data_IF_634511944502
#
_entry.id   IF_634511944502
#
_cell.length_a   1.000
_cell.length_b   1.000
_cell.length_c   1.000
_cell.angle_alpha   90.00
_cell.angle_beta   90.00
_cell.angle_gamma   90.00
#
_symmetry.space_group_name_H-M   'P 1'
#
loop_
_entity.id
_entity.type
_entity.pdbx_description
1 polymer ?
#
# COMPACT_ATOMS: atom_id res chain seq x y z
N UNK A 1 -13.90 21.88 -23.33
CA UNK A 1 -12.95 20.96 -22.95
C UNK A 1 -13.37 20.20 -22.18
N UNK A 2 -13.33 18.83 -22.84
CA UNK A 2 -13.79 17.36 -21.63
C UNK A 2 -12.49 17.15 -20.37
N UNK A 3 -13.55 17.62 -19.48
CA UNK A 3 -12.38 17.81 -18.15
C UNK A 3 -11.78 16.02 -17.92
N UNK A 4 -10.71 16.16 -17.82
CA UNK A 4 -9.72 14.86 -17.99
C UNK A 4 -10.14 13.80 -16.70
N UNK A 5 -10.68 13.04 -16.37
CA UNK A 5 -11.15 12.57 -14.92
C UNK A 5 -9.67 12.06 -14.37
N UNK A 6 -9.55 12.35 -13.17
CA UNK A 6 -8.61 11.68 -12.40
C UNK A 6 -8.42 10.07 -12.30
N UNK A 7 -7.26 9.55 -11.69
CA UNK A 7 -7.40 7.85 -11.29
C UNK A 7 -8.26 7.60 -10.93
N UNK A 8 -8.04 8.15 -9.58
CA UNK A 8 -8.91 8.11 -8.45
C UNK A 8 -10.43 8.07 -8.49
N UNK A 9 -11.74 9.01 -10.04
CA UNK A 9 -12.36 9.46 -10.16
C UNK A 9 -12.41 8.25 -11.26
N UNK A 10 -12.10 7.60 -11.55
CA UNK A 10 -12.17 6.44 -12.41
C UNK A 10 -12.25 5.48 -11.50
N UNK A 11 -11.32 5.03 -10.89
CA UNK A 11 -11.33 4.05 -9.55
C UNK A 11 -12.96 4.07 -8.83
N UNK A 12 -13.40 5.21 -8.68
CA UNK A 12 -14.75 5.18 -7.38
C UNK A 12 -15.87 5.25 -8.44
N UNK A 13 -15.85 5.54 -9.69
CA UNK A 13 -17.12 5.45 -10.91
C UNK A 13 -17.31 3.57 -11.17
N UNK A 14 -15.69 2.92 -11.28
CA UNK A 14 -15.93 1.57 -11.59
C UNK A 14 -16.75 0.70 -9.75
N UNK A 15 -16.26 1.21 -8.97
CA UNK A 15 -17.17 0.70 -7.64
C UNK A 15 -18.21 0.88 -7.63
N UNK A 16 -18.76 2.40 -8.30
CA UNK A 16 -20.34 2.63 -8.09
C UNK A 16 -21.00 1.90 -9.17
N UNK A 17 -20.53 1.77 -10.25
CA UNK A 17 -20.84 1.10 -11.48
C UNK A 17 -21.29 -0.39 -11.17
N UNK A 18 -20.39 -1.03 -10.90
CA UNK A 18 -19.42 -2.61 -11.05
C UNK A 18 -19.25 -2.94 -9.38
N UNK A 19 -19.82 -3.08 -8.63
CA UNK A 19 -19.24 -3.09 -7.21
C UNK A 19 -18.47 -4.54 -7.03
N UNK A 20 -19.93 -5.37 -7.67
CA UNK A 20 -19.37 -6.99 -7.26
C UNK A 20 -18.15 -7.55 -8.16
N UNK A 21 -18.40 -7.33 -9.50
CA UNK A 21 -17.01 -7.37 -10.30
C UNK A 21 -15.46 -8.13 -9.69
N UNK A 22 -14.59 -8.69 -10.03
CA UNK A 22 -13.25 -8.92 -9.34
C UNK A 22 -12.58 -7.70 -10.21
N UNK A 23 -12.19 -7.11 -9.43
CA UNK A 23 -10.94 -6.02 -9.90
C UNK A 23 -9.28 -6.60 -10.46
N UNK A 24 -8.71 -7.64 -9.31
CA UNK A 24 -7.82 -7.87 -8.73
C UNK A 24 -8.24 -9.71 -8.45
N UNK A 25 -7.17 -10.33 -9.28
CA UNK A 25 -6.81 -11.83 -8.87
C UNK A 25 -5.86 -12.25 -8.44
N UNK A 26 -5.54 -12.39 -7.27
CA UNK A 26 -4.00 -12.42 -6.80
C UNK A 26 -3.64 -13.96 -6.30
N UNK A 27 -2.63 -14.53 -6.77
CA UNK A 27 -1.68 -15.71 -6.59
C UNK A 27 -1.69 -15.67 -5.04
N UNK A 28 -1.44 -17.06 -4.25
CA UNK A 28 -1.48 -16.47 -3.01
C UNK A 28 -0.53 -17.76 -3.05
N UNK A 29 0.43 -18.42 -4.26
CA UNK A 29 0.68 -19.77 -4.01
C UNK A 29 -0.03 -21.01 -4.10
N UNK A 30 0.91 -22.34 -4.23
CA UNK A 30 -0.01 -23.60 -4.21
C UNK A 30 -1.11 -23.80 -5.74
N UNK A 31 -1.33 -23.16 -6.23
CA UNK A 31 -2.30 -22.77 -7.02
C UNK A 31 -3.08 -22.06 -6.65
N UNK A 32 -3.66 -21.52 -5.53
CA UNK A 32 -4.53 -20.86 -5.11
C UNK A 32 -4.28 -19.47 -5.19
N UNK A 33 -5.85 -18.76 -5.52
CA UNK A 33 -6.03 -17.46 -5.66
C UNK A 33 -7.00 -16.86 -4.69
N UNK A 34 -7.00 -15.34 -4.72
CA UNK A 34 -7.91 -14.55 -4.19
C UNK A 34 -8.37 -13.58 -4.80
N UNK A 35 -9.35 -13.23 -5.74
CA UNK A 35 -10.30 -12.66 -5.69
C UNK A 35 -10.53 -11.24 -5.09
N UNK A 36 -10.54 -9.85 -5.29
CA UNK A 36 -11.01 -8.69 -4.76
C UNK A 36 -11.93 -7.95 -5.64
N UNK A 37 -13.56 -7.64 -5.39
CA UNK A 37 -13.99 -6.74 -6.07
C UNK A 37 -14.01 -5.18 -5.62
N UNK A 38 -14.28 -4.79 -6.60
CA UNK A 38 -13.92 -3.16 -6.90
C UNK A 38 -14.88 -3.04 -5.13
N UNK A 39 -15.66 -3.43 -4.73
CA UNK A 39 -15.92 -2.80 -3.75
C UNK A 39 -15.21 -3.34 -2.23
N UNK A 40 -14.34 -4.56 -2.58
CA UNK A 40 -13.60 -4.88 -1.36
C UNK A 40 -12.65 -4.23 -1.33
N UNK A 41 -12.22 -4.12 -2.65
CA UNK A 41 -10.52 -3.35 -2.62
C UNK A 41 -10.73 -1.88 -1.95
N UNK A 42 -12.07 -1.12 -2.47
CA UNK A 42 -11.76 0.45 -2.05
C UNK A 42 -12.20 0.71 -0.56
N UNK A 43 -12.68 -1.02 0.21
CA UNK A 43 -13.83 -0.70 1.11
C UNK A 43 -11.75 -0.80 2.32
N UNK A 44 -10.87 -1.76 1.67
CA UNK A 44 -9.82 -1.99 2.51
C UNK A 44 -9.10 -0.72 2.33
N UNK A 45 -8.75 -0.16 0.77
CA UNK A 45 -8.38 1.01 0.63
C UNK A 45 -9.02 2.12 1.54
N UNK A 46 -10.16 2.26 1.64
CA UNK A 46 -10.35 3.46 2.71
C UNK A 46 -10.39 3.39 4.04
N UNK A 47 -10.44 1.98 4.71
CA UNK A 47 -9.96 1.81 6.14
C UNK A 47 -8.25 1.98 6.39
N UNK A 48 -7.47 1.79 5.60
CA UNK A 48 -6.46 2.26 5.64
C UNK A 48 -5.95 3.51 5.34
N UNK A 49 -7.14 4.12 4.57
CA UNK A 49 -6.43 5.87 4.45
C UNK A 49 -7.23 6.41 5.51
N UNK A 50 -8.19 5.82 6.23
CA UNK A 50 -8.61 6.65 7.84
C UNK A 50 -7.45 6.54 8.72
N UNK A 51 -6.76 5.06 8.47
CA UNK A 51 -6.05 4.98 9.54
C UNK A 51 -4.56 6.28 9.26
N UNK A 52 -4.11 6.37 8.02
CA UNK A 52 -3.12 7.21 7.14
C UNK A 52 -3.39 8.29 7.92
N UNK A 53 -4.71 8.90 7.84
CA UNK A 53 -5.02 10.11 8.12
C UNK A 53 -5.24 10.29 9.81
N UNK A 54 -5.39 9.26 10.45
CA UNK A 54 -5.34 9.21 11.82
C UNK A 54 -3.81 9.92 12.29
N UNK A 55 -2.96 9.20 11.81
CA UNK A 55 -1.42 9.40 12.09
C UNK A 55 -0.69 10.67 11.97
N UNK A 56 -1.41 11.85 11.63
CA UNK A 56 -1.07 13.25 11.31
C UNK A 56 -0.07 13.78 10.60
N UNK A 57 0.52 12.41 9.74
CA UNK A 57 1.80 13.07 9.05
C UNK A 57 2.08 14.55 8.35
N UNK A 58 1.09 15.15 8.54
CA UNK A 58 1.04 16.63 7.18
C UNK A 58 0.64 16.45 5.89
N UNK A 59 0.34 17.33 5.09
CA UNK A 59 0.18 17.45 4.15
C UNK A 59 0.92 17.46 2.87
N UNK A 60 0.71 16.09 1.97
CA UNK A 60 1.43 16.30 1.15
C UNK A 60 2.96 14.89 1.65
N UNK A 61 2.39 14.39 2.94
CA UNK A 61 3.37 13.33 3.49
C UNK A 61 3.16 12.41 2.39
N UNK A 62 5.21 11.74 2.56
CA UNK A 62 5.35 10.91 1.56
C UNK A 62 5.18 9.45 2.44
N UNK A 63 4.58 8.35 1.75
CA UNK A 63 4.46 6.77 2.12
C UNK A 63 5.08 6.40 1.09
N UNK A 64 6.25 5.49 1.51
CA UNK A 64 6.77 4.70 0.87
C UNK A 64 6.05 3.13 0.53
N UNK A 65 6.33 2.72 -0.85
CA UNK A 65 5.85 1.17 -0.70
C UNK A 65 6.91 0.37 -1.34
N UNK A 66 7.42 -0.34 -0.84
CA UNK A 66 8.61 -1.62 -0.76
C UNK A 66 7.86 -2.96 -0.92
N UNK A 67 7.60 -3.46 -2.56
CA UNK A 67 7.40 -4.40 -2.77
C UNK A 67 6.96 -4.53 -4.47
N UNK A 68 7.31 -6.25 -4.38
CA UNK A 68 6.56 -6.40 -5.83
C UNK A 68 4.85 -6.42 -5.66
N UNK A 69 4.79 -6.50 -7.31
CA UNK A 69 3.43 -6.07 -7.71
C UNK A 69 2.21 -7.41 -6.68
N UNK A 70 1.35 -6.93 -6.48
CA UNK A 70 0.38 -7.30 -5.54
C UNK A 70 -0.56 -6.57 -5.53
N UNK A 71 -2.22 -7.39 -5.32
CA UNK A 71 -2.84 -6.51 -4.63
C UNK A 71 -3.06 -5.08 -3.80
N UNK A 72 -2.31 -5.53 -2.48
CA UNK A 72 -2.20 -4.99 -1.54
C UNK A 72 -1.19 -3.74 -1.76
N UNK A 73 -0.51 -3.72 -3.46
CA UNK A 73 -0.07 -2.27 -3.60
C UNK A 73 -1.22 -1.42 -4.15
N UNK A 74 -1.97 -2.01 -4.98
CA UNK A 74 -2.63 -1.19 -5.21
C UNK A 74 -3.66 -0.84 -4.64
N UNK A 75 -4.04 -1.26 -3.28
CA UNK A 75 -4.60 -0.76 -2.17
C UNK A 75 -4.40 -0.07 -1.30
N UNK A 76 -2.83 -0.33 -1.67
CA UNK A 76 -2.05 0.83 -0.71
C UNK A 76 -1.67 2.41 -1.43
N UNK A 77 -1.46 2.31 -2.38
CA UNK A 77 -1.39 3.28 -3.28
C UNK A 77 -2.86 3.94 -3.43
N UNK A 78 -3.54 3.70 -3.79
CA UNK A 78 -5.22 4.05 -3.67
C UNK A 78 -5.67 4.70 -2.38
N UNK A 79 -5.25 3.94 -0.83
CA UNK A 79 -5.42 4.74 0.12
C UNK A 79 -4.45 5.72 0.40
N UNK A 80 -2.94 6.03 0.19
CA UNK A 80 -1.87 7.12 0.44
C UNK A 80 -2.78 8.42 -0.65
N UNK A 81 -3.23 8.35 -1.66
CA UNK A 81 -3.67 9.34 -2.34
C UNK A 81 -5.08 9.48 -1.72
N UNK A 82 -6.05 8.84 -1.16
CA UNK A 82 -7.44 9.23 -0.57
C UNK A 82 -6.99 9.88 0.55
N UNK A 83 -5.88 9.34 1.67
CA UNK A 83 -5.22 10.36 2.93
C UNK A 83 -4.70 12.08 2.60
N UNK A 84 -4.75 12.14 0.99
CA UNK A 84 -3.81 13.40 0.89
C UNK A 84 -2.52 13.26 0.98
N UNK A 85 -1.79 11.99 1.07
CA UNK A 85 -0.25 11.88 1.11
C UNK A 85 0.44 11.65 -0.70
N UNK A 86 1.59 11.05 -0.46
CA UNK A 86 1.98 11.07 -1.88
C UNK A 86 2.93 9.98 -1.96
N UNK A 87 2.63 8.91 -2.60
CA UNK A 87 3.28 7.53 -2.86
C UNK A 87 4.31 7.95 -3.46
N UNK A 88 5.69 7.03 -2.29
CA UNK A 88 6.99 6.43 -3.09
C UNK A 88 7.09 5.45 -3.29
N UNK A 89 7.08 4.60 -4.69
CA UNK A 89 7.60 3.92 -5.09
C UNK A 89 8.72 3.10 -5.04
N UNK A 90 9.49 2.07 -4.31
CA UNK A 90 10.41 1.35 -4.06
C UNK A 90 10.54 0.52 -4.91
N UNK A 91 11.71 -0.02 -5.95
CA UNK A 91 11.76 -0.98 -6.61
C UNK A 91 12.45 -2.16 -5.58
N UNK A 92 11.62 -3.33 -5.81
CA UNK A 92 11.45 -4.53 -5.04
C UNK A 92 13.17 -5.15 -4.52
N UNK A 93 13.48 -5.29 -5.95
CA UNK A 93 15.19 -5.42 -6.42
C UNK A 93 16.45 -4.54 -5.47
N UNK A 94 15.86 -3.33 -5.25
CA UNK A 94 16.98 -2.16 -4.84
C UNK A 94 17.81 -3.00 -3.39
N UNK A 95 19.05 -2.24 -3.43
CA UNK A 95 19.64 -2.86 -2.05
C UNK A 95 19.39 -2.00 -0.86
N UNK A 96 19.67 -2.72 0.37
CA UNK A 96 19.11 -2.28 1.33
C UNK A 96 20.22 -0.43 1.42
N UNK A 97 21.19 -0.52 0.60
CA UNK A 97 21.93 1.09 0.93
C UNK A 97 20.70 1.50 0.20
N UNK A 98 20.56 1.29 -1.07
CA UNK A 98 19.43 2.60 -1.69
C UNK A 98 18.59 2.76 -1.09
N UNK A 99 17.31 1.73 0.01
CA UNK A 99 16.64 1.35 -0.01
C UNK A 99 16.24 2.64 0.83
N UNK A 100 17.75 2.92 2.08
CA UNK A 100 17.96 4.06 2.94
C UNK A 100 18.14 5.56 2.28
N UNK A 101 18.86 5.25 1.28
CA UNK A 101 18.39 6.21 0.45
C UNK A 101 17.14 7.33 -0.06
N UNK A 102 16.72 6.12 -0.62
CA UNK A 102 15.12 6.90 -1.04
C UNK A 102 14.56 7.20 0.02
N UNK A 103 14.45 6.19 1.12
CA UNK A 103 13.34 6.64 2.79
C UNK A 103 13.98 8.30 3.03
N UNK A 104 15.22 8.19 2.87
CA UNK A 104 15.90 9.55 3.28
C UNK A 104 15.67 10.49 3.10
N UNK A 105 15.89 10.93 1.61
CA UNK A 105 15.63 11.50 0.71
C UNK A 105 14.48 11.92 0.25
N UNK A 106 13.63 11.35 0.58
CA UNK A 106 11.94 11.32 0.11
C UNK A 106 11.37 11.76 1.59
N UNK A 107 11.87 11.56 2.61
CA UNK A 107 11.63 12.37 3.85
C UNK A 107 10.55 11.04 4.41
N UNK A 108 10.24 10.05 3.95
CA UNK A 108 8.83 8.96 4.10
C UNK A 108 8.55 9.13 5.34
N UNK A 109 7.26 9.22 5.90
CA UNK A 109 6.51 9.26 7.50
C UNK A 109 6.11 7.66 7.45
N UNK A 110 6.37 7.14 6.35
CA UNK A 110 5.44 5.46 6.52
C UNK A 110 5.87 4.44 5.30
N UNK A 111 6.13 3.34 5.87
CA UNK A 111 6.61 2.30 4.82
C UNK A 111 5.83 1.36 4.74
N UNK A 112 5.09 1.01 3.35
CA UNK A 112 4.38 -0.46 3.27
C UNK A 112 5.56 -1.40 2.78
N UNK A 113 5.50 -2.29 3.37
CA UNK A 113 6.52 -4.01 3.14
C UNK A 113 5.31 -4.29 2.65
N UNK A 114 6.08 -5.32 1.31
CA UNK A 114 4.91 -6.60 0.44
C UNK A 114 5.99 -7.18 -0.02
N UNK A 115 5.71 -8.26 -1.01
CA UNK A 115 6.29 -9.36 -1.37
C UNK A 115 7.73 -8.94 -2.00
N UNK A 116 8.32 -9.31 -1.71
CA UNK A 116 10.10 -9.14 -1.33
C UNK A 116 11.00 -10.49 -1.24
N UNK A 117 11.68 -10.92 -2.29
CA UNK A 117 12.28 -11.69 -1.96
C UNK A 117 13.85 -11.83 -1.11
N UNK A 118 14.20 -10.61 -0.98
CA UNK A 118 15.49 -9.96 -0.53
C UNK A 118 15.44 -8.83 0.78
N UNK A 119 14.54 -9.38 2.06
CA UNK A 119 14.03 -8.57 3.14
C UNK A 119 14.62 -8.48 3.93
N UNK A 120 15.50 -9.91 4.44
CA UNK A 120 16.17 -10.29 5.77
C UNK A 120 17.72 -8.94 5.02
N UNK A 121 17.85 -8.94 3.87
CA UNK A 121 19.43 -7.78 3.40
C UNK A 121 18.47 -6.55 3.79
N UNK A 122 17.50 -6.38 3.38
CA UNK A 122 16.60 -4.85 3.21
C UNK A 122 16.62 -3.75 4.10
N UNK A 123 15.61 -5.03 5.40
CA UNK A 123 15.13 -4.93 6.61
C UNK A 123 16.31 -4.04 7.41
N UNK A 124 18.03 -4.39 7.60
CA UNK A 124 18.47 -3.42 8.37
C UNK A 124 18.80 -2.03 8.31
N UNK A 125 18.71 -1.74 6.92
CA UNK A 125 18.43 -0.22 6.38
C UNK A 125 17.16 0.42 6.34
N UNK A 126 16.48 -0.12 7.20
CA UNK A 126 14.97 0.57 7.24
C UNK A 126 15.48 1.17 8.29
N UNK A 127 14.89 2.61 8.37
CA UNK A 127 15.01 3.39 9.39
C UNK A 127 14.21 3.11 11.01
N UNK A 128 14.69 2.61 12.37
CA UNK A 128 13.69 2.40 13.26
C UNK A 128 12.59 2.61 13.70
N UNK A 129 13.06 4.04 13.07
CA UNK A 129 12.06 5.07 13.22
C UNK A 129 10.74 4.97 12.90
N UNK A 130 10.80 4.42 11.90
CA UNK A 130 9.92 4.76 10.80
C UNK A 130 8.70 4.05 10.60
N UNK A 131 7.58 3.91 11.06
CA UNK A 131 6.58 3.50 11.15
C UNK A 131 6.41 2.33 9.96
N UNK A 132 6.51 1.25 9.95
CA UNK A 132 5.99 -0.09 8.68
C UNK A 132 5.02 -0.73 9.36
N UNK A 133 4.39 -0.74 8.00
CA UNK A 133 3.10 -2.09 7.65
C UNK A 133 3.43 -3.08 6.75
N UNK A 134 3.46 -4.43 7.14
CA UNK A 134 3.43 -4.89 6.15
C UNK A 134 1.95 -6.16 5.52
N UNK A 135 1.93 -5.70 4.39
CA UNK A 135 1.50 -6.72 3.84
C UNK A 135 1.18 -7.91 4.03
N UNK A 136 0.12 -8.95 3.83
CA UNK A 136 -0.18 -10.28 3.50
C UNK A 136 1.00 -11.12 2.91
N UNK A 137 1.22 -10.54 1.76
CA UNK A 137 2.30 -11.46 1.43
C UNK A 137 3.84 -10.98 1.46
N UNK A 138 4.07 -10.32 3.05
CA UNK A 138 5.17 -9.77 3.02
C UNK A 138 6.07 -11.23 3.96
N UNK A 139 7.01 -11.10 3.85
CA UNK A 139 8.39 -11.94 4.13
C UNK A 139 7.57 -12.24 5.63
N UNK A 140 8.10 -13.08 6.28
CA UNK A 140 7.93 -13.02 8.02
C UNK A 140 9.00 -12.06 8.54
N UNK A 141 8.22 -11.18 9.43
CA UNK A 141 8.22 -9.98 9.80
C UNK A 141 7.94 -9.68 11.45
N UNK A 142 8.28 -8.98 12.29
CA UNK A 142 7.30 -8.40 13.15
C UNK A 142 6.92 -7.11 13.65
N UNK A 143 6.48 -6.69 12.05
CA UNK A 143 5.78 -5.36 11.76
C UNK A 143 4.39 -5.41 12.20
N UNK A 144 3.37 -4.09 12.01
CA UNK A 144 2.20 -4.20 12.18
C UNK A 144 1.63 -4.62 10.71
N UNK A 145 0.57 -5.29 10.90
CA UNK A 145 -0.25 -6.17 9.56
C UNK A 145 -0.98 -5.31 8.94
N UNK A 146 -1.32 -5.43 8.02
CA UNK A 146 -2.00 -4.78 6.79
C UNK A 146 -4.20 -4.88 6.88
N UNK A 147 -3.92 -6.52 7.29
CA UNK A 147 -5.15 -7.31 7.96
C UNK A 147 -5.56 -6.27 9.33
N UNK A 148 -4.81 -6.37 10.17
CA UNK A 148 -5.42 -6.16 11.44
C UNK A 148 -5.37 -4.42 11.98
N UNK A 149 -5.16 -3.95 10.37
CA UNK A 149 -5.57 -2.23 10.55
C UNK A 149 -6.37 -2.50 10.37
N UNK A 150 -6.72 -3.04 8.73
CA UNK A 150 -8.21 -2.80 8.37
C UNK A 150 -9.38 -3.34 8.91
N UNK A 151 -9.18 -4.27 9.59
CA UNK A 151 -10.34 -4.99 10.65
C UNK A 151 -10.98 -4.20 11.63
N UNK A 152 -10.16 -3.43 12.31
CA UNK A 152 -10.17 -2.36 13.28
C UNK A 152 -10.68 -0.77 12.82
N UNK A 153 -10.54 -0.41 11.65
CA UNK A 153 -10.30 0.42 11.08
C UNK A 153 -11.73 0.63 10.45
N UNK A 154 -12.92 1.36 10.62
CA UNK A 154 -13.56 1.53 9.72
C UNK A 154 -13.40 2.38 8.53
N UNK A 155 -13.93 2.82 7.57
CA UNK A 155 -13.60 3.12 5.96
C UNK A 155 -14.17 4.62 6.59
#
# INVERSE_FOLDING_TARGET
MSKTALILENVLAHEKNRPDFVYMTQPIGNGQVVDYTWRETLKQARSMAAYIKAQNLGPGAKVAILSKNCAHFIMAELAIWMSGCTTVAIFPTELGETVRYVLDHSEAKLLFVGKLDTWSEQAPFVPASLPCIAFPLAPANQLAKWDDIVAKTEP
#
